data_IF_290742455584
#
_entry.id   IF_290742455584
#
_cell.length_a   1.000
_cell.length_b   1.000
_cell.length_c   1.000
_cell.angle_alpha   90.00
_cell.angle_beta   90.00
_cell.angle_gamma   90.00
#
_symmetry.space_group_name_H-M   'P 1'
#
loop_
_entity.id
_entity.type
_entity.pdbx_description
1 polymer ?
#
# COMPACT_ATOMS: atom_id res chain seq x y z
N UNK A 1 -16.58 3.79 20.21
CA UNK A 1 -14.72 3.53 19.66
C UNK A 1 -14.92 2.71 18.48
N UNK A 2 -15.91 2.03 17.61
CA UNK A 2 -15.84 1.72 16.78
C UNK A 2 -15.27 1.81 15.32
N UNK A 3 -16.15 3.47 15.29
CA UNK A 3 -15.93 3.87 14.03
C UNK A 3 -14.24 4.39 13.57
N UNK A 4 -13.42 4.38 14.85
CA UNK A 4 -11.64 5.21 14.69
C UNK A 4 -10.90 3.56 13.84
N UNK A 5 -11.53 2.35 14.53
CA UNK A 5 -10.92 1.73 14.39
C UNK A 5 -11.27 0.97 12.36
N UNK A 6 -12.66 1.01 12.42
CA UNK A 6 -13.40 0.98 10.56
C UNK A 6 -12.45 2.07 9.88
N UNK A 7 -12.13 3.50 10.17
CA UNK A 7 -11.27 4.60 9.18
C UNK A 7 -10.35 4.10 9.07
N UNK A 8 -8.99 3.36 10.46
CA UNK A 8 -7.79 2.42 10.23
C UNK A 8 -7.75 1.81 8.83
N UNK A 9 -8.65 1.11 8.93
CA UNK A 9 -9.18 -0.32 8.09
C UNK A 9 -9.53 0.18 6.60
N UNK A 10 -10.48 1.38 6.71
CA UNK A 10 -10.94 1.83 5.56
C UNK A 10 -9.39 2.62 4.62
N UNK A 11 -8.48 3.52 5.54
CA UNK A 11 -7.24 4.16 5.22
C UNK A 11 -5.69 2.55 5.06
N UNK A 12 -5.88 2.00 5.40
CA UNK A 12 -5.23 1.24 5.47
C UNK A 12 -5.44 -0.23 3.76
N UNK A 13 -6.76 0.17 3.25
CA UNK A 13 -7.58 -0.30 2.15
C UNK A 13 -6.96 -0.01 1.18
N UNK A 14 -7.37 1.69 1.57
CA UNK A 14 -6.87 2.68 0.60
C UNK A 14 -5.64 3.15 0.08
N UNK A 15 -4.54 2.88 1.09
CA UNK A 15 -2.94 2.92 0.50
C UNK A 15 -2.38 1.52 0.02
N UNK A 16 -3.36 0.27 0.49
CA UNK A 16 -3.33 -1.05 -0.86
C UNK A 16 -3.87 -0.38 -1.95
N UNK A 17 -5.05 -0.44 -2.29
CA UNK A 17 -5.15 0.36 -3.64
C UNK A 17 -4.55 1.44 -4.05
N UNK A 18 -3.85 2.26 -3.27
CA UNK A 18 -3.35 3.06 -4.48
C UNK A 18 -1.80 2.94 -4.63
N UNK A 19 -1.37 1.96 -4.04
CA UNK A 19 -0.50 0.97 -4.23
C UNK A 19 -0.07 0.24 -5.41
N UNK A 20 -1.48 -0.62 -5.36
CA UNK A 20 -1.44 -1.26 -6.56
C UNK A 20 -1.93 -0.89 -7.80
N UNK A 21 -2.69 0.45 -7.69
CA UNK A 21 -3.18 1.04 -8.76
C UNK A 21 -1.87 1.27 -9.66
N UNK A 22 -1.07 1.97 -8.55
CA UNK A 22 0.13 2.62 -9.19
C UNK A 22 0.66 2.42 -9.78
N UNK A 23 0.69 0.93 -9.67
CA UNK A 23 1.83 -0.42 -10.81
C UNK A 23 0.74 -0.16 -12.17
N UNK A 24 -0.05 0.06 -12.31
CA UNK A 24 -0.91 0.20 -13.54
C UNK A 24 -0.92 1.61 -14.04
N UNK A 25 -1.37 2.14 -13.54
CA UNK A 25 -1.47 3.85 -14.07
C UNK A 25 -0.34 4.88 -13.87
N UNK A 26 1.49 4.05 -13.60
CA UNK A 26 2.60 4.78 -13.84
C UNK A 26 2.22 4.61 -15.78
N UNK A 27 2.53 3.04 -15.99
CA UNK A 27 2.64 3.22 -17.65
C UNK A 27 1.58 3.40 -18.71
N UNK A 28 0.49 3.37 -17.75
CA UNK A 28 -0.83 3.92 -18.96
C UNK A 28 -0.88 5.48 -18.66
N UNK A 29 -0.51 5.90 -17.58
CA UNK A 29 -0.73 7.39 -17.70
C UNK A 29 0.41 8.25 -18.29
N UNK A 30 1.53 7.42 -18.69
CA UNK A 30 2.81 7.98 -19.12
C UNK A 30 2.81 8.17 -20.79
N UNK A 31 1.44 6.91 -21.14
CA UNK A 31 1.54 6.33 -22.72
C UNK A 31 0.23 7.50 -22.85
N UNK A 32 -0.88 7.98 -22.28
CA UNK A 32 -1.79 8.76 -22.76
C UNK A 32 -1.70 10.42 -21.89
N UNK A 33 -0.97 10.43 -21.51
CA UNK A 33 0.09 11.73 -21.49
C UNK A 33 -0.32 12.61 -20.08
N UNK A 34 -1.19 11.78 -18.89
CA UNK A 34 -1.89 12.34 -17.96
C UNK A 34 -0.72 13.11 -17.35
N UNK A 35 -1.29 13.99 -16.64
CA UNK A 35 -0.25 15.57 -16.03
C UNK A 35 0.09 14.68 -14.98
N UNK A 36 -1.33 14.72 -13.66
CA UNK A 36 -0.94 13.94 -12.10
C UNK A 36 -0.20 12.78 -12.57
N UNK A 37 0.13 11.83 -13.46
CA UNK A 37 1.05 10.68 -13.34
C UNK A 37 2.57 11.38 -13.14
N UNK A 38 2.90 12.13 -13.98
CA UNK A 38 4.23 12.69 -13.62
C UNK A 38 4.29 13.65 -12.77
N UNK A 39 3.44 13.71 -11.59
CA UNK A 39 3.28 14.50 -10.42
C UNK A 39 4.93 14.18 -9.60
N UNK A 40 5.81 15.00 -9.06
CA UNK A 40 7.12 14.10 -8.29
C UNK A 40 6.17 13.29 -6.71
N UNK A 41 5.29 14.64 -6.10
CA UNK A 41 4.62 14.19 -5.09
C UNK A 41 4.13 12.83 -4.84
N UNK A 42 3.25 12.39 -5.95
CA UNK A 42 2.65 11.38 -5.89
C UNK A 42 3.14 10.16 -5.81
N UNK A 43 4.66 10.37 -7.06
CA UNK A 43 5.74 8.96 -7.15
C UNK A 43 6.50 8.68 -6.09
N UNK A 44 6.65 10.06 -5.43
CA UNK A 44 7.76 9.71 -3.92
C UNK A 44 6.65 8.83 -2.82
N UNK A 45 5.49 9.43 -2.91
CA UNK A 45 4.59 8.98 -1.90
C UNK A 45 4.40 7.25 -2.25
N UNK A 46 4.29 7.69 -3.52
CA UNK A 46 4.19 5.60 -4.17
C UNK A 46 5.27 4.62 -3.52
N UNK A 47 6.44 5.20 -3.94
CA UNK A 47 7.62 4.31 -3.93
C UNK A 47 8.15 4.63 -2.30
N UNK A 48 7.92 5.42 -1.41
CA UNK A 48 8.09 5.80 0.15
C UNK A 48 6.97 4.49 0.39
N UNK A 49 5.75 4.30 -0.10
CA UNK A 49 5.07 3.38 0.78
C UNK A 49 5.33 1.98 0.20
N UNK A 50 5.53 1.55 -0.70
CA UNK A 50 6.43 0.36 -1.41
C UNK A 50 7.52 0.17 -0.25
N UNK A 51 8.70 0.87 -0.08
CA UNK A 51 9.36 0.51 0.74
C UNK A 51 9.26 0.41 1.93
N UNK A 52 7.90 1.45 2.27
CA UNK A 52 7.58 1.21 3.73
C UNK A 52 7.41 -0.43 4.08
N UNK A 53 6.57 -0.64 3.24
CA UNK A 53 5.73 -2.42 3.17
C UNK A 53 6.66 -3.47 3.04
N UNK A 54 7.48 -3.16 2.39
CA UNK A 54 8.95 -4.08 2.31
C UNK A 54 9.48 -4.24 3.33
N UNK A 55 10.06 -3.17 3.87
CA UNK A 55 10.59 -3.31 5.23
C UNK A 55 9.90 -3.41 6.63
N UNK A 56 8.41 -3.14 6.66
CA UNK A 56 7.52 -3.87 7.44
C UNK A 56 7.58 -5.66 7.19
N UNK A 57 7.43 -6.25 6.26
CA UNK A 57 7.80 -7.54 6.06
C UNK A 57 9.36 -7.85 6.20
N UNK A 58 10.34 -7.43 6.09
CA UNK A 58 11.60 -7.76 5.81
C UNK A 58 12.03 -8.09 7.43
N UNK A 59 11.76 -7.03 8.26
CA UNK A 59 11.97 -7.17 9.81
C UNK A 59 10.33 -7.59 10.31
N UNK A 60 9.72 -8.56 9.84
CA UNK A 60 8.72 -8.85 10.76
C UNK A 60 7.70 -8.32 11.18
N UNK A 61 7.88 -6.98 11.43
CA UNK A 61 6.99 -5.84 12.18
C UNK A 61 5.78 -6.06 11.39
N UNK A 62 4.82 -6.34 11.89
CA UNK A 62 3.35 -5.96 11.71
C UNK A 62 3.41 -4.44 10.97
N UNK A 63 1.73 -4.61 10.52
CA UNK A 63 2.19 -3.13 9.37
C UNK A 63 1.47 -2.11 10.76
N UNK A 64 1.89 -0.96 11.26
CA UNK A 64 1.13 0.02 12.48
C UNK A 64 0.27 0.72 12.33
N UNK A 65 -0.57 0.58 11.44
CA UNK A 65 -1.82 0.81 11.19
C UNK A 65 -3.03 -0.51 11.96
N UNK A 66 -2.85 -1.81 11.30
CA UNK A 66 -2.91 -2.87 11.92
C UNK A 66 -2.74 -3.09 13.23
N UNK A 67 -1.71 -3.07 13.82
CA UNK A 67 -1.37 -2.78 15.15
C UNK A 67 -2.42 -1.77 16.08
N UNK A 68 -2.76 -0.49 15.27
CA UNK A 68 -3.62 0.64 15.69
C UNK A 68 -4.78 -0.07 15.98
N UNK A 69 -5.13 -0.33 14.46
CA UNK A 69 -6.54 -1.08 14.46
C UNK A 69 -6.74 -2.12 15.53
N UNK A 70 -5.97 -3.09 15.83
CA UNK A 70 -6.60 -4.38 16.71
C UNK A 70 -6.58 -4.31 17.84
N UNK A 71 -5.48 -3.07 18.39
CA UNK A 71 -5.10 -2.29 19.65
C UNK A 71 -6.79 -1.50 19.81
N UNK A 72 -6.95 -0.67 18.95
CA UNK A 72 -8.37 -0.59 19.42
C UNK A 72 -9.70 -1.39 19.66
N UNK A 73 -9.55 -2.40 18.30
CA UNK A 73 -10.46 -3.32 18.27
C UNK A 73 -10.92 -3.78 19.07
N UNK A 74 -9.77 -4.54 20.33
CA UNK A 74 -9.55 -5.15 21.42
C UNK A 74 -9.68 -6.95 20.76
N UNK A 75 -8.90 -7.20 20.20
CA UNK A 75 -8.91 -8.58 18.81
C UNK A 75 -10.18 -9.13 18.80
N UNK A 76 -11.25 -9.30 19.06
CA UNK A 76 -12.75 -9.95 19.16
C UNK A 76 -13.13 -9.60 18.46
N UNK A 77 -13.11 -8.67 17.89
CA UNK A 77 -15.11 -8.16 17.52
C UNK A 77 -14.47 -7.51 15.77
N UNK A 78 -14.72 -8.48 14.61
CA UNK A 78 -15.04 -8.16 13.53
C UNK A 78 -16.80 -7.48 13.39
N UNK A 79 -17.54 -7.03 13.64
CA UNK A 79 -19.15 -6.86 14.01
C UNK A 79 -19.51 -6.68 13.36
N UNK A 80 -19.05 -5.68 12.04
CA UNK A 80 -19.32 -5.05 10.75
C UNK A 80 -18.94 -5.80 9.74
N UNK A 81 -20.08 -6.39 8.55
CA UNK A 81 -19.35 -7.11 7.41
C UNK A 81 -18.75 -6.19 6.51
N UNK A 82 -18.41 -5.01 6.54
CA UNK A 82 -17.57 -4.26 5.83
C UNK A 82 -15.91 -4.46 5.82
N UNK A 83 -15.91 -4.54 7.43
CA UNK A 83 -14.49 -4.87 7.63
C UNK A 83 -13.98 -6.34 8.01
N UNK A 84 -14.90 -7.09 8.39
CA UNK A 84 -14.53 -8.38 7.83
C UNK A 84 -14.33 -9.08 6.76
N UNK A 85 -15.08 -8.36 5.52
CA UNK A 85 -14.41 -8.41 4.06
C UNK A 85 -13.07 -7.83 3.55
N UNK A 86 -13.24 -6.76 4.33
CA UNK A 86 -11.80 -5.58 4.14
C UNK A 86 -10.49 -6.39 4.84
N UNK A 87 -10.82 -7.08 6.07
CA UNK A 87 -9.53 -7.91 7.04
C UNK A 87 -9.01 -8.90 5.73
N UNK A 88 -10.35 -9.84 6.07
CA UNK A 88 -10.09 -11.08 4.65
C UNK A 88 -9.44 -10.83 3.13
N UNK A 89 -9.30 -9.13 2.74
CA UNK A 89 -8.99 -9.29 1.66
C UNK A 89 -7.29 -8.61 2.16
N UNK A 90 -7.40 -8.18 3.16
CA UNK A 90 -5.54 -7.54 3.26
C UNK A 90 -4.97 -8.79 4.32
N UNK A 91 -5.57 -9.46 5.12
CA UNK A 91 -4.44 -10.57 5.77
C UNK A 91 -4.56 -11.38 5.20
N UNK A 92 -3.14 -12.15 4.65
CA UNK A 92 -3.39 -13.61 4.21
C UNK A 92 -2.43 -14.51 4.88
N UNK A 93 -2.82 -15.22 5.52
CA UNK A 93 -1.55 -16.72 6.04
C UNK A 93 -0.57 -17.24 5.04
N UNK A 94 -0.06 -16.32 4.86
CA UNK A 94 1.16 -16.66 4.32
C UNK A 94 2.20 -16.84 4.74
N UNK A 95 3.73 -17.16 4.60
CA UNK A 95 4.84 -17.17 5.05
C UNK A 95 5.34 -15.57 5.04
N UNK A 96 5.92 -14.96 5.74
CA UNK A 96 6.84 -13.72 6.29
C UNK A 96 7.70 -13.60 4.35
N UNK A 97 8.47 -14.54 4.42
CA UNK A 97 9.31 -14.69 3.31
C UNK A 97 8.91 -14.58 1.79
N UNK A 98 7.65 -14.96 1.41
CA UNK A 98 6.49 -14.88 0.09
C UNK A 98 6.18 -13.55 0.35
N UNK A 99 6.10 -12.66 1.00
CA UNK A 99 5.61 -11.10 1.38
C UNK A 99 7.24 -10.50 0.90
N UNK A 100 7.74 -10.77 1.23
CA UNK A 100 9.43 -10.01 1.14
C UNK A 100 9.50 -10.36 0.07
N UNK A 101 9.60 -11.57 -0.33
CA UNK A 101 9.86 -11.84 -2.34
C UNK A 101 8.46 -10.81 -3.11
N UNK A 102 7.46 -11.09 -3.13
CA UNK A 102 6.13 -9.96 -3.88
C UNK A 102 7.25 -8.47 -3.60
N UNK A 103 7.36 -7.85 -2.42
CA UNK A 103 7.32 -6.81 -2.22
C UNK A 103 8.82 -6.36 -2.71
N UNK A 104 9.56 -7.30 -2.26
CA UNK A 104 10.98 -6.54 -3.38
C UNK A 104 10.46 -6.70 -4.94
N UNK A 105 10.14 -7.77 -5.63
CA UNK A 105 9.63 -7.55 -6.97
C UNK A 105 8.94 -6.45 -7.03
N UNK A 106 7.85 -5.82 -6.66
CA UNK A 106 7.20 -4.23 -6.44
C UNK A 106 8.06 -3.39 -5.89
N UNK A 107 9.27 -3.53 -5.32
CA UNK A 107 9.98 -2.56 -4.68
C UNK A 107 10.76 -2.22 -6.35
N UNK A 108 11.33 -3.06 -7.17
CA UNK A 108 12.21 -3.07 -8.15
C UNK A 108 12.01 -2.85 -9.42
N UNK A 109 10.25 -3.00 -9.78
CA UNK A 109 9.62 -2.80 -10.34
C UNK A 109 9.09 -1.09 -10.60
N UNK A 110 8.97 -0.57 -9.29
CA UNK A 110 8.75 1.00 -9.12
C UNK A 110 9.94 1.70 -9.44
N UNK A 111 10.98 1.40 -8.84
CA UNK A 111 12.53 1.76 -9.08
C UNK A 111 12.95 1.72 -11.01
N UNK A 112 11.98 0.70 -11.53
CA UNK A 112 12.84 0.34 -12.86
C UNK A 112 11.75 1.52 -13.73
N UNK A 113 10.42 1.37 -13.49
CA UNK A 113 9.45 2.44 -14.06
C UNK A 113 9.77 4.25 -13.73
N UNK A 114 10.55 4.21 -12.72
CA UNK A 114 10.74 5.89 -12.42
C UNK A 114 11.83 5.88 -12.95
N UNK A 115 12.75 4.77 -13.75
CA UNK A 115 13.87 4.73 -14.26
C UNK A 115 13.38 5.07 -16.21
N UNK A 116 12.83 4.12 -16.42
CA UNK A 116 12.40 4.16 -17.46
C UNK A 116 10.56 5.43 -17.77
N UNK A 117 10.24 5.84 -16.96
CA UNK A 117 9.20 7.19 -17.31
C UNK A 117 9.49 7.95 -16.26
N UNK A 118 10.57 8.84 -16.39
CA UNK A 118 11.03 9.98 -14.90
C UNK A 118 9.66 10.56 -14.75
N UNK A 119 9.97 11.62 -13.54
CA UNK A 119 9.16 12.25 -13.14
C UNK A 119 8.82 13.61 -13.77
N UNK A 120 7.91 14.53 -13.87
CA UNK A 120 8.70 16.04 -14.63
C UNK A 120 8.85 16.33 -13.58
N UNK A 121 10.40 17.36 -13.85
CA UNK A 121 10.40 18.45 -13.02
C UNK A 121 9.38 19.59 -12.88
N UNK A 122 8.46 19.66 -11.02
CA UNK A 122 7.99 20.15 -10.76
C UNK A 122 9.14 21.52 -10.96
N UNK A 123 8.90 22.75 -11.83
CA UNK A 123 8.97 24.10 -12.37
C UNK A 123 8.98 24.78 -10.91
#
# INVERSE_FOLDING_TARGET
>A
MKFIADVFLIFHLSIVIFITLGFFLIPIGYKFGWKWIKNKRGRKLHLGLIFLVFFESYFGITCPLTRIENFIRNEQNHESFISYWIFKLLYWNFSPSFFIGVYFLCLTWTFIMWKLFPPNKEN
#
